data_IF_124507722089
#
_entry.id   IF_124507722089
#
_cell.length_a   1.000
_cell.length_b   1.000
_cell.length_c   1.000
_cell.angle_alpha   90.00
_cell.angle_beta   90.00
_cell.angle_gamma   90.00
#
_symmetry.space_group_name_H-M   'P 1'
#
loop_
_entity.id
_entity.type
_entity.pdbx_description
1 polymer ?
#
# COMPACT_ATOMS: atom_id res chain seq x y z
N UNK A 1 31.29 23.29 13.11
CA UNK A 1 30.38 24.04 12.10
C UNK A 1 30.73 23.23 10.59
N UNK A 2 32.34 23.38 10.26
CA UNK A 2 32.61 23.05 8.67
C UNK A 2 32.21 21.19 8.32
N UNK A 3 33.07 20.55 9.44
CA UNK A 3 32.59 18.73 9.12
C UNK A 3 31.14 18.89 8.72
N UNK A 4 29.74 19.22 9.69
CA UNK A 4 29.11 18.89 9.20
C UNK A 4 27.97 19.65 8.38
N UNK A 5 28.59 20.72 7.65
CA UNK A 5 28.51 21.57 6.58
C UNK A 5 28.87 20.56 5.43
N UNK A 6 30.05 20.12 5.52
CA UNK A 6 30.72 19.10 4.44
C UNK A 6 29.66 18.06 4.58
N UNK A 7 29.21 17.20 5.74
CA UNK A 7 28.74 15.39 5.40
C UNK A 7 27.48 16.25 5.10
N UNK A 8 26.65 17.57 4.96
CA UNK A 8 25.24 17.51 4.86
C UNK A 8 25.59 18.35 3.22
N UNK A 9 26.31 18.51 3.08
CA UNK A 9 26.59 19.01 1.66
C UNK A 9 26.93 17.46 0.35
N UNK A 10 27.63 16.94 1.22
CA UNK A 10 28.25 15.36 0.32
C UNK A 10 26.39 14.38 0.21
N UNK A 11 25.86 14.43 1.56
CA UNK A 11 24.39 13.88 1.54
C UNK A 11 23.19 14.68 0.59
N UNK A 12 23.41 15.84 0.35
CA UNK A 12 22.21 16.47 -0.98
C UNK A 12 22.91 16.27 -2.01
N UNK A 13 24.44 16.20 -2.29
CA UNK A 13 24.78 15.46 -3.36
C UNK A 13 24.21 13.79 -4.11
N UNK A 14 24.52 13.63 -3.17
CA UNK A 14 24.29 12.09 -3.03
C UNK A 14 22.48 12.06 -3.71
N UNK A 15 21.75 12.78 -2.48
CA UNK A 15 20.40 12.87 -2.89
C UNK A 15 19.65 13.20 -3.87
N UNK A 16 20.76 13.90 -4.68
CA UNK A 16 20.35 14.57 -5.93
C UNK A 16 20.62 13.59 -6.98
N UNK A 17 21.57 13.08 -6.34
CA UNK A 17 22.15 11.90 -7.93
C UNK A 17 21.51 10.54 -7.98
N UNK A 18 20.62 9.83 -6.65
CA UNK A 18 19.17 9.11 -7.03
C UNK A 18 18.53 10.18 -7.27
N UNK A 19 17.88 10.95 -6.87
CA UNK A 19 16.66 11.87 -8.12
C UNK A 19 16.51 11.74 -9.21
N UNK A 20 18.09 12.22 -9.49
CA UNK A 20 18.18 12.28 -11.13
C UNK A 20 17.67 10.88 -11.82
N UNK A 21 18.86 9.48 -11.63
CA UNK A 21 18.59 8.88 -11.63
C UNK A 21 16.61 7.99 -11.88
N UNK A 22 16.01 8.60 -10.58
CA UNK A 22 14.28 8.32 -11.10
C UNK A 22 13.98 9.43 -11.70
N UNK A 23 14.36 10.37 -12.12
CA UNK A 23 13.75 10.92 -13.43
C UNK A 23 14.30 10.40 -14.91
N UNK A 24 15.52 9.99 -14.93
CA UNK A 24 16.06 8.92 -16.05
C UNK A 24 15.05 7.99 -16.20
N UNK A 25 14.73 6.88 -15.20
CA UNK A 25 13.46 6.30 -15.02
C UNK A 25 12.63 6.08 -15.49
N UNK A 26 11.68 7.24 -14.98
CA UNK A 26 10.43 7.41 -15.36
C UNK A 26 10.26 7.90 -16.52
N UNK A 27 11.18 8.96 -17.10
CA UNK A 27 11.05 9.46 -18.10
C UNK A 27 11.20 8.23 -19.42
N UNK A 28 12.26 6.89 -19.26
CA UNK A 28 12.28 5.69 -19.76
C UNK A 28 10.60 5.19 -19.72
N UNK A 29 10.02 4.98 -18.66
CA UNK A 29 9.26 4.47 -18.64
C UNK A 29 7.50 4.98 -19.10
N UNK A 30 7.59 6.47 -18.86
CA UNK A 30 6.62 6.84 -19.81
C UNK A 30 6.71 6.92 -21.83
N UNK A 31 7.95 7.07 -22.26
CA UNK A 31 8.74 6.60 -23.62
C UNK A 31 7.42 5.22 -23.93
N UNK A 32 7.82 4.24 -23.38
CA UNK A 32 7.78 2.98 -23.54
C UNK A 32 6.09 2.61 -23.77
N UNK A 33 5.78 3.08 -22.01
CA UNK A 33 3.94 2.56 -22.15
C UNK A 33 2.62 3.61 -22.54
N UNK A 34 3.77 4.87 -22.86
CA UNK A 34 2.85 5.83 -23.64
C UNK A 34 2.01 6.82 -22.07
N UNK A 35 1.87 8.16 -22.29
CA UNK A 35 1.02 8.85 -21.38
C UNK A 35 0.18 8.94 -20.38
N UNK A 36 -0.82 8.10 -21.80
CA UNK A 36 -2.17 7.62 -21.27
C UNK A 36 -2.45 6.76 -20.07
N UNK A 37 -1.84 5.76 -20.62
CA UNK A 37 -1.77 4.39 -19.44
C UNK A 37 -1.04 4.38 -18.24
N UNK A 38 -0.08 5.73 -18.32
CA UNK A 38 1.21 5.59 -17.13
C UNK A 38 0.84 6.58 -16.27
N UNK A 39 -0.49 7.56 -16.42
CA UNK A 39 -1.33 8.23 -15.92
C UNK A 39 -1.91 7.56 -14.82
N UNK A 40 -2.67 6.80 -15.51
CA UNK A 40 -3.36 6.01 -14.32
C UNK A 40 -3.27 5.43 -13.49
N UNK A 41 -2.17 4.99 -13.02
CA UNK A 41 -1.61 4.26 -12.24
C UNK A 41 -1.24 5.68 -11.06
N UNK A 42 -1.67 4.99 -10.10
CA UNK A 42 -1.65 6.03 -8.63
C UNK A 42 0.26 5.84 -8.02
N UNK A 43 0.72 4.89 -8.64
CA UNK A 43 1.97 4.79 -7.92
C UNK A 43 2.84 5.54 -8.80
N UNK A 44 3.02 6.04 -9.93
CA UNK A 44 3.24 7.07 -11.25
C UNK A 44 3.03 8.17 -10.48
N UNK A 45 1.58 8.76 -10.21
CA UNK A 45 2.04 10.02 -9.46
C UNK A 45 2.55 10.83 -7.87
N UNK A 46 2.58 9.33 -7.68
CA UNK A 46 3.27 9.73 -6.82
C UNK A 46 4.89 9.67 -6.65
N UNK A 47 5.39 9.06 -7.66
CA UNK A 47 7.01 9.16 -8.30
C UNK A 47 7.33 10.03 -8.60
N UNK A 48 6.18 10.95 -9.48
CA UNK A 48 6.51 12.37 -9.97
C UNK A 48 5.51 13.62 -9.05
N UNK A 49 4.97 13.11 -7.71
CA UNK A 49 4.76 14.38 -7.04
C UNK A 49 5.88 14.66 -5.77
N UNK A 50 6.55 13.09 -5.58
CA UNK A 50 8.28 13.04 -4.81
C UNK A 50 9.18 13.64 -5.87
N UNK A 51 9.04 13.75 -7.44
CA UNK A 51 10.46 14.70 -7.84
C UNK A 51 9.98 15.98 -7.94
N UNK A 52 8.82 16.43 -8.11
CA UNK A 52 8.25 17.89 -7.95
C UNK A 52 8.43 18.69 -6.41
N UNK A 53 8.53 17.73 -5.50
CA UNK A 53 8.73 18.39 -4.13
C UNK A 53 10.44 18.23 -3.86
N UNK A 54 10.77 17.18 -4.33
CA UNK A 54 12.18 17.87 -4.39
C UNK A 54 12.83 18.77 -5.57
N UNK A 55 12.45 18.83 -6.28
CA UNK A 55 13.08 20.18 -7.20
C UNK A 55 12.28 21.54 -6.26
N UNK A 56 11.15 21.54 -6.06
CA UNK A 56 10.73 22.87 -5.06
C UNK A 56 11.75 22.93 -3.87
N UNK A 57 12.36 22.12 -3.25
CA UNK A 57 12.95 21.70 -2.28
C UNK A 57 14.36 22.39 -2.70
N UNK A 58 14.96 22.21 -3.45
CA UNK A 58 16.08 22.34 -4.24
C UNK A 58 15.64 24.13 -4.08
N UNK A 59 15.04 24.30 -4.79
CA UNK A 59 14.73 25.70 -5.31
C UNK A 59 14.60 26.37 -4.22
N UNK A 60 13.52 26.39 -2.78
CA UNK A 60 13.51 26.86 -1.47
C UNK A 60 14.80 26.90 -1.11
N UNK A 61 15.67 26.01 -1.03
CA UNK A 61 16.71 26.05 -0.15
C UNK A 61 17.79 27.12 -0.95
N UNK A 62 18.17 27.07 -2.54
CA UNK A 62 18.41 27.87 -3.52
C UNK A 62 18.60 29.58 -2.55
N UNK A 63 16.85 29.93 -2.52
CA UNK A 63 16.55 31.00 -2.21
C UNK A 63 16.39 31.04 -0.81
N UNK A 64 16.56 30.56 0.19
CA UNK A 64 17.02 30.69 1.66
C UNK A 64 18.38 30.88 1.45
N UNK A 65 19.55 30.42 1.33
CA UNK A 65 20.73 30.83 1.38
C UNK A 65 21.02 31.94 0.40
N UNK A 66 20.23 32.38 -0.52
CA UNK A 66 20.37 33.61 -1.48
C UNK A 66 19.84 35.17 -0.46
N UNK A 67 19.12 34.45 0.03
CA UNK A 67 18.15 35.57 1.28
C UNK A 67 19.45 35.90 2.52
N UNK A 68 19.65 34.45 2.97
CA UNK A 68 21.25 34.51 3.99
C UNK A 68 22.33 34.98 3.35
N UNK A 69 22.48 35.27 1.84
CA UNK A 69 23.91 36.07 1.53
C UNK A 69 23.51 37.10 1.56
N UNK A 70 22.20 37.58 1.38
CA UNK A 70 21.83 38.85 1.20
C UNK A 70 22.18 40.00 2.41
N UNK A 71 21.67 39.19 3.38
CA UNK A 71 21.35 39.98 4.85
C UNK A 71 22.34 39.51 5.64
N UNK A 72 23.03 38.62 5.13
CA UNK A 72 24.64 37.86 6.55
C UNK A 72 25.74 38.95 6.09
N UNK A 73 26.03 39.89 5.52
CA UNK A 73 26.85 40.90 5.44
C UNK A 73 26.84 41.81 6.65
N UNK A 74 27.07 41.24 7.94
CA UNK A 74 27.29 42.48 8.79
C UNK A 74 28.37 43.53 8.11
N UNK A 75 28.05 44.04 7.13
CA UNK A 75 28.60 45.93 7.84
C UNK A 75 28.54 46.08 8.71
N UNK A 76 29.73 45.98 9.54
CA UNK A 76 29.54 46.64 10.93
C UNK A 76 29.13 47.66 11.34
N UNK A 77 27.89 47.28 12.11
CA UNK A 77 27.10 47.94 12.59
C UNK A 77 28.16 49.09 13.74
N UNK A 78 27.98 50.06 12.78
CA UNK A 78 28.54 51.10 13.49
C UNK A 78 27.66 52.06 14.35
N UNK A 79 27.42 50.83 15.71
CA UNK A 79 26.29 51.31 16.85
C UNK A 79 26.57 52.47 17.24
N UNK A 80 27.55 53.04 16.90
CA UNK A 80 27.85 53.94 18.25
C UNK A 80 27.62 56.04 17.29
N UNK A 81 27.28 56.19 16.32
CA UNK A 81 27.47 57.41 15.55
C UNK A 81 25.93 57.90 14.99
N UNK A 82 24.88 57.32 14.61
CA UNK A 82 23.35 58.02 14.26
C UNK A 82 22.00 57.09 15.23
N UNK A 83 21.65 57.68 16.38
CA UNK A 83 20.80 56.82 16.75
C UNK A 83 19.35 56.77 15.88
N UNK A 84 19.00 57.52 15.19
CA UNK A 84 17.78 57.36 14.27
C UNK A 84 17.66 56.27 12.90
N UNK A 85 18.91 56.06 12.45
CA UNK A 85 18.94 55.21 11.73
C UNK A 85 19.33 53.61 11.87
N UNK A 86 19.95 53.38 13.46
CA UNK A 86 20.35 52.18 14.05
C UNK A 86 18.90 51.58 14.44
N UNK A 87 17.82 52.18 15.02
CA UNK A 87 16.63 51.82 15.14
C UNK A 87 16.06 51.39 13.74
N UNK A 88 16.12 51.67 12.42
CA UNK A 88 15.98 51.36 11.39
C UNK A 88 16.66 49.85 10.99
N UNK A 89 17.45 49.84 11.18
CA UNK A 89 18.38 48.64 10.93
C UNK A 89 18.54 47.88 11.03
N UNK A 90 18.64 47.53 12.66
CA UNK A 90 18.02 46.72 13.62
C UNK A 90 16.52 46.44 13.67
N UNK A 91 15.44 46.90 12.78
CA UNK A 91 14.30 46.98 12.57
C UNK A 91 14.18 46.00 11.13
N UNK A 92 14.57 46.32 10.33
CA UNK A 92 15.38 45.43 9.27
C UNK A 92 15.82 44.10 9.41
N UNK A 93 16.93 44.25 10.06
CA UNK A 93 17.44 42.76 10.30
C UNK A 93 16.47 42.17 10.80
N UNK A 94 15.65 42.48 11.81
CA UNK A 94 14.73 41.40 12.39
C UNK A 94 13.68 40.75 11.77
N UNK A 95 13.03 42.14 10.67
CA UNK A 95 11.81 41.60 10.08
C UNK A 95 12.99 40.47 8.75
N UNK A 96 14.38 40.43 8.53
CA UNK A 96 14.40 39.45 7.76
C UNK A 96 15.20 38.55 8.51
N UNK A 97 15.43 38.01 9.83
CA UNK A 97 15.60 37.03 10.58
C UNK A 97 14.14 36.30 10.05
N UNK A 98 13.17 36.98 11.02
CA UNK A 98 11.66 36.49 10.94
C UNK A 98 11.38 35.80 9.79
N UNK A 99 11.53 36.13 8.58
CA UNK A 99 11.32 36.31 6.95
C UNK A 99 12.25 34.57 6.68
N UNK A 100 13.33 34.55 7.38
CA UNK A 100 14.45 33.38 7.14
C UNK A 100 14.06 32.44 7.94
N UNK A 101 13.57 32.60 9.53
CA UNK A 101 13.25 31.73 10.23
C UNK A 101 11.51 30.87 9.36
N UNK A 102 10.69 31.87 9.28
CA UNK A 102 9.95 31.13 8.60
C UNK A 102 10.13 30.44 6.84
N UNK A 103 10.89 30.86 6.37
CA UNK A 103 10.93 29.77 4.91
C UNK A 103 11.85 28.64 5.53
N UNK A 104 12.62 28.56 6.51
CA UNK A 104 13.58 27.27 7.41
C UNK A 104 12.45 26.55 7.55
N UNK A 105 11.70 27.23 8.86
CA UNK A 105 10.31 26.24 8.92
C UNK A 105 9.49 25.69 7.62
N UNK A 106 9.12 26.73 6.68
CA UNK A 106 8.59 25.74 5.52
C UNK A 106 9.30 25.29 4.88
N UNK A 107 10.66 24.85 4.64
CA UNK A 107 11.40 23.77 4.25
C UNK A 107 11.59 22.52 5.58
N UNK A 108 11.43 22.58 6.51
CA UNK A 108 10.97 21.79 7.60
C UNK A 108 9.87 21.00 7.09
N UNK A 109 9.01 21.57 7.18
CA UNK A 109 7.82 21.03 6.32
C UNK A 109 8.02 20.30 4.98
N UNK A 110 8.24 20.69 4.03
CA UNK A 110 8.58 20.21 3.05
C UNK A 110 9.22 18.96 3.30
N UNK A 111 10.29 18.68 4.11
CA UNK A 111 10.99 17.66 4.00
C UNK A 111 10.54 16.46 5.22
N UNK A 112 9.98 16.73 5.43
CA UNK A 112 8.71 15.69 6.47
C UNK A 112 7.55 15.17 5.31
N UNK A 113 7.17 15.95 4.38
CA UNK A 113 6.24 15.52 3.61
C UNK A 113 7.34 14.37 2.63
N UNK A 114 8.29 15.17 1.90
CA UNK A 114 9.25 14.51 0.94
C UNK A 114 9.47 13.09 1.86
N UNK A 115 9.66 13.19 2.68
CA UNK A 115 10.40 11.71 4.09
C UNK A 115 8.87 10.84 3.78
N UNK A 116 7.61 11.20 4.26
CA UNK A 116 6.31 10.40 3.97
C UNK A 116 5.92 9.91 2.76
N UNK A 117 6.32 10.44 1.66
CA UNK A 117 5.84 10.03 0.39
C UNK A 117 7.12 9.41 0.06
N UNK A 118 8.33 9.21 0.32
CA UNK A 118 9.38 7.86 -0.06
C UNK A 118 9.18 7.02 1.00
N UNK A 119 8.37 6.86 2.22
CA UNK A 119 8.26 5.88 2.77
C UNK A 119 6.70 5.35 2.15
N UNK A 120 5.41 6.01 1.66
CA UNK A 120 4.62 5.69 0.71
C UNK A 120 5.10 4.85 -0.58
N UNK A 121 6.18 5.49 -0.87
CA UNK A 121 7.02 4.66 -2.61
C UNK A 121 7.37 3.35 -1.37
N UNK A 122 7.94 3.03 -0.75
CA UNK A 122 8.36 1.68 0.02
C UNK A 122 6.87 0.65 0.00
N UNK A 123 5.99 0.91 -0.13
CA UNK A 123 4.65 -0.28 -0.67
C UNK A 123 4.78 -0.13 -1.84
N UNK A 124 5.46 0.41 -2.89
CA UNK A 124 5.32 -0.26 -4.25
C UNK A 124 6.68 -1.12 -4.27
N UNK A 125 7.70 -0.66 -3.62
CA UNK A 125 8.13 -1.78 -3.59
C UNK A 125 8.32 -3.67 -3.19
N UNK A 126 7.39 -3.34 -2.04
CA UNK A 126 6.27 -4.37 -1.14
C UNK A 126 6.13 -4.95 -2.01
N UNK A 127 5.79 -4.55 -3.19
CA UNK A 127 4.28 -5.61 -4.57
C UNK A 127 5.06 -6.38 -5.06
N UNK A 128 6.42 -6.28 -4.82
CA UNK A 128 7.18 -7.38 -5.41
C UNK A 128 7.11 -8.74 -4.77
N UNK A 129 7.05 -8.51 -3.70
CA UNK A 129 6.32 -10.06 -3.28
C UNK A 129 4.75 -10.38 -3.10
N UNK A 130 4.34 -11.85 -3.58
CA UNK A 130 3.19 -12.05 -3.99
C UNK A 130 2.16 -11.69 -2.90
N UNK A 131 2.68 -12.16 -1.62
CA UNK A 131 1.89 -11.77 -0.28
C UNK A 131 1.85 -10.79 -0.16
N UNK A 132 2.31 -9.63 -0.06
CA UNK A 132 2.22 -8.02 0.50
C UNK A 132 1.63 -7.39 -1.11
N UNK A 133 1.89 -8.01 -2.19
CA UNK A 133 1.00 -7.28 -2.90
C UNK A 133 -0.13 -7.58 -3.15
N UNK A 134 -0.79 -8.87 -2.89
CA UNK A 134 -2.21 -9.20 -2.40
C UNK A 134 -3.11 -8.35 -1.18
N UNK A 135 -2.22 -8.22 -0.31
CA UNK A 135 -2.65 -6.82 1.00
C UNK A 135 -2.64 -5.54 0.09
N UNK A 136 -1.72 -5.29 -0.46
CA UNK A 136 -2.14 -3.82 -1.04
C UNK A 136 -3.01 -3.63 -2.09
N UNK A 137 -3.64 -4.80 -3.18
CA UNK A 137 -4.45 -5.02 -3.84
C UNK A 137 -6.20 -4.77 -3.02
N UNK A 138 -5.81 -5.44 -2.63
CA UNK A 138 -7.26 -6.03 -1.44
C UNK A 138 -7.39 -4.60 -0.49
N UNK A 139 -6.76 -3.81 -0.22
CA UNK A 139 -6.58 -2.75 0.73
C UNK A 139 -7.18 -1.37 -0.57
N UNK A 140 -6.29 -1.67 -1.55
CA UNK A 140 -6.80 -0.59 -3.03
C UNK A 140 -8.54 -0.87 -3.28
N UNK A 141 -8.81 -2.35 -3.38
CA UNK A 141 -10.50 -2.42 -3.42
C UNK A 141 -11.34 -2.25 -2.26
N UNK A 142 -11.08 -2.37 -1.26
CA UNK A 142 -11.87 -2.19 0.01
C UNK A 142 -11.67 -0.42 0.12
N UNK A 143 -10.44 0.43 -0.33
CA UNK A 143 -11.04 1.83 0.04
C UNK A 143 -11.85 1.95 -0.56
N UNK A 144 -12.58 1.98 -1.70
CA UNK A 144 -13.90 1.91 -2.82
C UNK A 144 -15.14 1.81 -1.45
N UNK A 145 -15.29 1.11 -0.71
CA UNK A 145 -16.48 0.98 -0.40
C UNK A 145 -16.12 1.76 0.77
N UNK A 146 -15.03 1.44 1.65
CA UNK A 146 -14.67 2.67 2.89
C UNK A 146 -14.81 4.05 2.48
N UNK A 147 -14.15 4.60 0.97
CA UNK A 147 -14.58 6.07 0.79
C UNK A 147 -16.07 6.55 0.36
N UNK A 148 -16.97 5.54 0.62
CA UNK A 148 -18.76 5.52 0.55
C UNK A 148 -19.06 6.07 2.08
N UNK A 149 -18.52 4.90 3.20
CA UNK A 149 -18.77 5.09 4.58
C UNK A 149 -18.11 6.29 5.02
N UNK A 150 -16.82 6.47 4.73
CA UNK A 150 -16.04 7.87 4.83
C UNK A 150 -16.60 9.14 4.69
N UNK A 151 -17.93 9.21 3.66
CA UNK A 151 -18.30 10.46 3.78
C UNK A 151 -19.46 10.47 4.49
N UNK A 152 -20.25 9.56 5.01
CA UNK A 152 -21.62 9.19 6.48
C UNK A 152 -20.57 10.10 7.64
N UNK A 153 -19.62 9.38 7.76
CA UNK A 153 -18.72 9.52 8.89
C UNK A 153 -18.28 11.17 8.79
N UNK A 154 -17.22 11.37 7.75
CA UNK A 154 -17.24 12.78 7.51
C UNK A 154 -18.12 14.17 7.60
N UNK A 155 -19.76 13.43 7.52
CA UNK A 155 -20.84 14.07 7.74
C UNK A 155 -20.89 14.33 8.98
N UNK A 156 -20.91 12.92 9.31
CA UNK A 156 -21.48 13.47 11.23
C UNK A 156 -20.77 13.83 11.82
N UNK A 157 -19.25 13.55 11.42
CA UNK A 157 -18.15 14.35 12.35
C UNK A 157 -17.80 16.00 12.24
N UNK A 158 -18.31 16.87 11.14
CA UNK A 158 -18.54 18.09 11.06
C UNK A 158 -19.34 18.70 11.62
N UNK A 159 -20.84 17.90 11.85
CA UNK A 159 -22.04 18.10 12.51
C UNK A 159 -21.57 18.32 13.81
N UNK A 160 -20.95 17.27 14.92
CA UNK A 160 -20.94 17.08 15.98
C UNK A 160 -19.80 18.04 16.23
N UNK A 161 -19.02 18.15 15.82
CA UNK A 161 -17.94 19.39 15.57
C UNK A 161 -18.25 20.22 15.77
N UNK A 162 -19.34 21.16 15.03
CA UNK A 162 -19.65 22.40 15.52
C UNK A 162 -20.44 22.10 16.34
N UNK A 163 -21.23 21.29 16.86
CA UNK A 163 -22.40 21.03 17.86
C UNK A 163 -21.42 21.38 19.32
N UNK A 164 -20.39 20.46 19.47
CA UNK A 164 -19.32 20.49 20.56
C UNK A 164 -18.74 21.85 20.18
N UNK A 165 -18.12 22.45 19.90
CA UNK A 165 -17.26 23.90 19.27
C UNK A 165 -18.56 25.13 19.83
N UNK A 166 -19.62 24.80 19.67
CA UNK A 166 -20.63 25.51 20.21
C UNK A 166 -20.99 25.70 21.79
N UNK A 167 -20.92 24.44 22.02
CA UNK A 167 -21.48 24.38 23.37
C UNK A 167 -20.27 24.03 24.23
N UNK A 168 -18.77 23.63 24.27
CA UNK A 168 -17.75 23.38 25.13
C UNK A 168 -16.43 24.61 24.41
N UNK A 169 -17.09 25.51 23.51
CA UNK A 169 -15.51 26.05 22.65
C UNK A 169 -14.95 27.23 24.34
N UNK A 170 -15.92 27.74 24.87
CA UNK A 170 -15.48 29.01 25.79
C UNK A 170 -15.65 28.03 26.88
N UNK A 171 -15.38 26.65 27.51
CA UNK A 171 -15.31 26.16 28.63
C UNK A 171 -13.89 25.21 29.11
N UNK A 172 -13.50 24.47 27.48
CA UNK A 172 -12.58 23.66 27.43
C UNK A 172 -11.84 23.90 25.88
N UNK A 173 -10.65 24.02 26.09
CA UNK A 173 -9.54 24.36 25.27
C UNK A 173 -9.11 23.26 24.54
N UNK A 174 -9.88 22.05 24.85
CA UNK A 174 -10.10 20.88 23.39
C UNK A 174 -11.48 21.04 22.19
N UNK A 175 -12.32 21.78 23.29
CA UNK A 175 -13.38 22.50 22.07
C UNK A 175 -13.19 23.84 21.55
N UNK A 176 -11.69 24.56 21.82
CA UNK A 176 -11.70 26.04 21.74
C UNK A 176 -11.71 26.60 19.81
N UNK A 177 -11.17 25.96 19.60
CA UNK A 177 -11.72 25.96 17.56
C UNK A 177 -11.92 24.91 16.63
N UNK A 178 -12.73 25.30 15.70
CA UNK A 178 -13.46 24.07 14.78
C UNK A 178 -12.23 23.00 14.67
N UNK A 179 -10.95 23.06 14.41
CA UNK A 179 -10.21 22.10 14.34
C UNK A 179 -9.50 21.18 15.28
N UNK A 180 -9.14 22.12 16.33
CA UNK A 180 -9.33 21.33 17.57
C UNK A 180 -10.02 20.50 18.00
N UNK A 181 -11.54 20.36 18.04
CA UNK A 181 -12.71 20.48 18.45
C UNK A 181 -12.76 18.68 17.45
N UNK A 182 -12.49 19.07 15.68
CA UNK A 182 -12.03 17.52 14.84
C UNK A 182 -11.07 16.82 15.55
N UNK A 183 -10.33 16.86 16.26
CA UNK A 183 -9.28 16.59 17.00
C UNK A 183 -9.78 15.34 17.84
N UNK A 184 -10.16 16.68 18.92
CA UNK A 184 -11.14 16.14 20.01
C UNK A 184 -12.43 14.66 19.39
N UNK A 185 -13.02 15.27 19.45
CA UNK A 185 -13.82 14.09 18.73
C UNK A 185 -13.33 12.93 18.39
N UNK A 186 -12.33 13.05 17.39
CA UNK A 186 -11.77 11.92 16.73
C UNK A 186 -10.97 10.99 18.17
N UNK A 187 -10.36 11.81 19.03
CA UNK A 187 -9.86 11.05 20.18
C UNK A 187 -10.89 10.51 20.61
N UNK A 188 -11.83 11.26 21.47
CA UNK A 188 -13.30 10.66 21.71
C UNK A 188 -13.68 9.54 21.89
N UNK A 189 -13.91 9.62 20.22
CA UNK A 189 -13.94 8.14 19.39
C UNK A 189 -13.22 7.14 19.73
N UNK A 190 -12.14 7.40 19.83
CA UNK A 190 -10.91 6.03 19.68
C UNK A 190 -11.23 5.50 21.51
N UNK A 191 -11.50 6.61 22.22
CA UNK A 191 -11.70 6.13 23.48
C UNK A 191 -10.50 6.93 24.31
N UNK A 192 -9.74 8.08 24.12
CA UNK A 192 -8.73 9.15 24.42
C UNK A 192 -9.92 10.16 24.86
N UNK A 193 -10.30 10.08 26.09
CA UNK A 193 -11.17 11.22 26.62
C UNK A 193 -10.02 11.54 28.10
N UNK A 194 -10.06 12.77 27.44
CA UNK A 194 -9.13 13.74 28.61
C UNK A 194 -9.66 13.35 30.17
N UNK A 195 -8.98 12.81 31.19
CA UNK A 195 -9.10 12.42 32.35
C UNK A 195 -9.12 13.96 33.15
N UNK A 196 -8.30 14.71 32.75
CA UNK A 196 -8.28 16.29 34.02
C UNK A 196 -9.53 17.68 33.42
N UNK A 197 -9.93 16.89 32.56
CA UNK A 197 -11.08 18.12 31.91
C UNK A 197 -12.33 17.67 31.33
N UNK A 198 -13.09 17.09 32.76
CA UNK A 198 -14.38 16.39 32.18
C UNK A 198 -15.32 17.31 31.67
N UNK A 199 -15.69 16.45 30.71
CA UNK A 199 -16.67 16.97 29.99
C UNK A 199 -17.84 16.72 30.61
N UNK A 200 -18.20 15.59 31.98
CA UNK A 200 -19.35 15.85 32.42
C UNK A 200 -19.25 16.78 33.40
N UNK A 201 -20.10 17.76 33.95
CA UNK A 201 -20.01 18.87 34.69
C UNK A 201 -20.31 18.13 36.35
N UNK A 202 -19.07 18.48 36.97
CA UNK A 202 -18.78 17.66 38.31
C UNK A 202 -19.67 18.87 39.44
N UNK A 203 -20.23 19.76 39.13
CA UNK A 203 -20.64 21.01 40.07
C UNK A 203 -22.01 20.35 40.02
N UNK A 204 -22.50 20.36 41.89
CA UNK A 204 -23.97 19.98 42.10
C UNK A 204 -24.90 20.75 41.87
N UNK A 205 -24.87 21.18 40.45
CA UNK A 205 -26.15 21.94 39.99
C UNK A 205 -26.02 22.17 38.86
N UNK A 206 -26.91 21.09 38.33
CA UNK A 206 -27.10 20.52 37.03
C UNK A 206 -27.77 21.64 36.30
N UNK A 207 -27.63 22.32 35.29
CA UNK A 207 -28.15 23.80 34.85
C UNK A 207 -28.67 22.48 33.33
N UNK A 208 -30.03 22.99 32.87
CA UNK A 208 -30.69 22.18 31.62
C UNK A 208 -29.56 22.41 30.90
N UNK A 209 -28.57 23.39 30.30
CA UNK A 209 -27.38 23.43 29.12
C UNK A 209 -26.39 21.72 29.65
N UNK A 210 -26.38 22.06 30.57
CA UNK A 210 -24.96 20.72 31.71
C UNK A 210 -25.52 19.35 31.00
N UNK A 211 -26.80 19.03 31.53
CA UNK A 211 -27.37 17.95 30.82
C UNK A 211 -27.55 17.88 29.27
N UNK A 212 -27.84 18.85 28.36
CA UNK A 212 -27.90 18.92 27.30
C UNK A 212 -26.63 18.80 26.73
N UNK A 213 -25.38 19.25 27.21
CA UNK A 213 -24.26 18.64 27.26
C UNK A 213 -23.64 17.46 27.54
N UNK A 214 -24.03 16.59 28.24
CA UNK A 214 -23.79 15.26 28.57
C UNK A 214 -24.80 14.52 27.99
N UNK A 215 -25.69 14.68 27.12
CA UNK A 215 -26.64 13.91 26.11
C UNK A 215 -25.94 14.20 24.98
N UNK A 216 -25.34 14.77 24.42
CA UNK A 216 -24.52 15.26 23.12
C UNK A 216 -22.73 14.12 22.96
N UNK A 217 -22.92 14.27 24.28
CA UNK A 217 -21.37 13.77 24.37
C UNK A 217 -21.28 11.97 24.25
N UNK A 218 -22.87 12.18 24.91
CA UNK A 218 -23.24 10.22 25.00
C UNK A 218 -23.89 9.94 23.83
N UNK A 219 -24.56 11.24 23.48
CA UNK A 219 -25.03 10.57 21.30
C UNK A 219 -23.45 10.47 20.83
N UNK A 220 -22.66 11.05 20.92
CA UNK A 220 -21.16 11.16 20.10
C UNK A 220 -20.46 9.38 20.53
N UNK A 221 -20.45 9.57 21.94
CA UNK A 221 -19.87 8.20 22.15
C UNK A 221 -20.23 6.74 21.52
N UNK A 222 -21.57 6.87 21.88
CA UNK A 222 -22.88 5.66 21.45
C UNK A 222 -22.49 5.30 20.04
N UNK A 223 -23.09 6.39 19.26
CA UNK A 223 -22.92 6.46 17.68
C UNK A 223 -21.43 6.00 17.13
N UNK A 224 -20.32 6.73 17.67
CA UNK A 224 -18.93 6.24 16.90
C UNK A 224 -18.34 5.35 17.67
N UNK A 225 -19.14 4.33 18.71
CA UNK A 225 -18.15 3.18 19.41
C UNK A 225 -19.07 2.28 18.27
N UNK A 226 -20.14 2.25 18.53
CA UNK A 226 -21.60 1.16 18.54
C UNK A 226 -21.92 1.11 16.88
N UNK A 227 -21.71 2.38 16.58
CA UNK A 227 -22.23 2.12 14.82
C UNK A 227 -21.06 2.38 13.56
N UNK A 228 -20.51 3.53 14.18
CA UNK A 228 -19.38 3.40 13.15
C UNK A 228 -17.79 3.07 13.66
N UNK A 229 -17.51 2.73 14.36
CA UNK A 229 -16.32 1.63 14.29
C UNK A 229 -16.90 0.03 13.97
N UNK A 230 -17.94 -0.18 14.95
CA UNK A 230 -18.70 -1.58 13.97
C UNK A 230 -18.82 -1.97 12.49
N UNK A 231 -19.00 -0.68 11.76
CA UNK A 231 -19.71 -0.56 10.61
C UNK A 231 -17.87 -0.95 9.78
N UNK A 232 -17.43 0.41 10.37
CA UNK A 232 -15.82 0.16 9.81
C UNK A 232 -15.07 -1.32 9.91
N UNK A 233 -14.89 -1.78 10.91
CA UNK A 233 -14.64 -2.99 11.21
C UNK A 233 -15.08 -4.46 10.60
N UNK A 234 -16.56 -4.04 10.31
CA UNK A 234 -17.49 -4.95 9.50
C UNK A 234 -16.95 -5.02 7.93
N UNK A 235 -16.66 -3.89 7.15
CA UNK A 235 -16.12 -3.44 6.21
C UNK A 235 -14.92 -4.25 5.51
N UNK A 236 -14.26 -4.23 6.31
CA UNK A 236 -12.69 -4.18 6.41
C UNK A 236 -12.80 -5.61 6.56
N UNK A 237 -13.10 -6.43 7.36
CA UNK A 237 -13.24 -7.94 7.31
C UNK A 237 -13.83 -8.70 6.32
N UNK A 238 -15.31 -8.12 5.97
CA UNK A 238 -15.74 -8.37 4.47
C UNK A 238 -15.09 -8.02 3.22
N UNK A 239 -14.17 -7.02 2.96
CA UNK A 239 -12.86 -7.50 2.17
C UNK A 239 -12.21 -8.13 2.70
N UNK A 240 -11.64 -8.22 3.18
CA UNK A 240 -10.71 -8.93 3.55
C UNK A 240 -10.95 -10.83 3.26
N UNK A 241 -11.95 -10.94 3.41
CA UNK A 241 -12.56 -12.25 3.44
C UNK A 241 -12.64 -12.62 1.71
N UNK A 242 -13.41 -11.44 1.22
CA UNK A 242 -13.64 -11.98 -0.23
C UNK A 242 -12.19 -11.82 -0.94
N UNK A 243 -10.84 -10.89 -0.50
CA UNK A 243 -9.66 -10.93 -0.97
C UNK A 243 -8.93 -12.64 -1.10
N UNK A 244 -9.52 -13.64 0.45
CA UNK A 244 -9.30 -14.42 0.85
C UNK A 244 -9.66 -15.33 -0.05
N UNK A 245 -11.00 -15.58 -0.54
CA UNK A 245 -11.90 -16.26 -1.54
C UNK A 245 -11.25 -15.96 -3.01
N UNK A 246 -10.83 -14.80 -3.75
CA UNK A 246 -10.74 -14.49 -4.66
C UNK A 246 -9.33 -15.16 -4.84
N UNK A 247 -8.23 -15.58 -3.96
CA UNK A 247 -7.03 -16.40 -3.88
C UNK A 247 -7.33 -17.73 -4.09
N UNK A 248 -8.44 -18.35 -2.84
CA UNK A 248 -8.80 -19.50 -3.31
C UNK A 248 -9.09 -19.99 -5.00
N UNK A 249 -9.97 -18.75 -5.48
CA UNK A 249 -10.86 -19.44 -6.58
C UNK A 249 -9.35 -19.41 -7.46
N UNK A 250 -8.66 -18.33 -7.98
CA UNK A 250 -7.85 -18.66 -8.54
C UNK A 250 -6.73 -19.60 -8.59
N UNK A 251 -6.44 -20.02 -7.07
CA UNK A 251 -5.85 -21.82 -6.92
C UNK A 251 -6.14 -22.75 -7.62
N UNK A 252 -7.76 -22.86 -7.38
CA UNK A 252 -8.49 -23.68 -7.87
C UNK A 252 -8.48 -23.87 -9.53
N UNK A 253 -8.78 -22.68 -10.13
CA UNK A 253 -8.56 -22.61 -11.40
C UNK A 253 -7.50 -22.64 -12.36
N UNK A 254 -6.15 -22.34 -11.64
CA UNK A 254 -5.40 -22.63 -12.16
C UNK A 254 -5.03 -24.33 -12.28
N UNK A 255 -5.27 -25.06 -10.94
CA UNK A 255 -5.38 -26.58 -10.94
C UNK A 255 -6.12 -27.17 -11.62
N UNK A 256 -7.35 -26.36 -11.96
CA UNK A 256 -7.99 -26.82 -13.38
C UNK A 256 -8.10 -26.83 -14.52
N UNK A 257 -7.31 -25.71 -14.78
CA UNK A 257 -6.90 -25.21 -15.82
C UNK A 257 -5.55 -26.04 -16.56
N UNK A 258 -4.67 -26.65 -15.55
CA UNK A 258 -3.57 -27.98 -15.18
C UNK A 258 -4.26 -29.00 -15.76
N UNK A 259 -4.84 -29.20 -15.16
CA UNK A 259 -6.36 -30.61 -15.58
C UNK A 259 -6.48 -30.61 -16.50
N UNK A 260 -7.39 -29.73 -17.07
CA UNK A 260 -7.73 -29.58 -18.34
C UNK A 260 -6.95 -29.66 -19.67
N UNK A 261 -5.76 -29.06 -19.51
CA UNK A 261 -4.37 -29.03 -20.48
C UNK A 261 -3.72 -30.31 -20.22
N UNK A 262 -3.32 -30.83 -18.93
CA UNK A 262 -3.48 -32.30 -19.33
C UNK A 262 -3.93 -33.51 -20.04
N UNK A 263 -5.63 -33.18 -19.82
CA UNK A 263 -6.25 -34.40 -20.28
C UNK A 263 -6.48 -34.29 -21.78
N UNK A 264 -6.25 -32.69 -22.14
CA UNK A 264 -6.44 -32.43 -23.83
C UNK A 264 -4.80 -33.33 -24.19
N UNK A 265 -3.68 -32.89 -23.75
CA UNK A 265 -2.72 -33.78 -23.86
C UNK A 265 -2.52 -35.57 -24.25
N UNK A 266 -3.23 -35.53 -23.13
CA UNK A 266 -3.40 -37.26 -23.26
C UNK A 266 -4.62 -37.73 -24.04
N UNK A 267 -5.48 -37.17 -24.35
CA UNK A 267 -6.61 -37.54 -25.24
C UNK A 267 -5.93 -37.83 -26.76
N UNK A 268 -4.88 -36.42 -27.35
CA UNK A 268 -3.87 -36.05 -28.14
C UNK A 268 -2.94 -37.32 -28.75
N UNK A 269 -2.20 -37.50 -27.47
CA UNK A 269 -1.17 -39.09 -27.85
C UNK A 269 -1.78 -40.23 -27.60
N UNK A 270 -3.26 -40.22 -27.08
CA UNK A 270 -3.79 -41.93 -26.72
C UNK A 270 -4.29 -42.21 -28.28
N UNK A 271 -4.95 -40.59 -28.54
CA UNK A 271 -5.54 -40.99 -30.36
C UNK A 271 -4.12 -41.74 -30.92
N UNK A 272 -2.95 -41.28 -30.59
CA UNK A 272 -2.23 -41.49 -31.85
C UNK A 272 -1.52 -42.92 -31.54
N UNK A 273 -1.67 -43.08 -30.28
CA UNK A 273 -0.81 -44.73 -29.57
C UNK A 273 -2.56 -46.06 -30.20
N UNK A 274 -3.26 -45.53 -30.33
CA UNK A 274 -4.58 -46.35 -30.74
C UNK A 274 -4.34 -46.18 -32.67
N UNK A 275 -4.15 -45.54 -32.89
CA UNK A 275 -3.59 -45.53 -34.89
C UNK A 275 -2.74 -46.51 -34.89
N UNK A 276 -1.32 -46.31 -33.71
CA UNK A 276 0.03 -47.70 -33.84
C UNK A 276 -0.28 -48.90 -33.50
N UNK A 277 -1.22 -48.93 -32.58
CA UNK A 277 -1.58 -50.41 -32.14
C UNK A 277 -3.04 -50.83 -32.97
N UNK A 278 -3.44 -50.32 -34.25
CA UNK A 278 -3.99 -50.81 -35.60
C UNK A 278 -3.55 -51.60 -36.22
N UNK A 279 -1.62 -51.72 -36.03
CA UNK A 279 -0.91 -51.75 -37.25
C UNK A 279 -0.32 -53.44 -36.78
N UNK A 280 -0.25 -54.50 -37.22
CA UNK A 280 -0.17 -55.46 -36.36
C UNK A 280 1.48 -56.05 -36.50
N UNK A 281 1.79 -56.74 -35.29
CA UNK A 281 2.96 -57.21 -34.99
C UNK A 281 4.05 -56.43 -34.81
N UNK A 282 4.42 -55.17 -34.23
CA UNK A 282 5.99 -55.48 -33.66
C UNK A 282 5.64 -53.78 -32.91
N UNK A 283 4.31 -53.55 -32.13
CA UNK A 283 3.88 -52.32 -31.64
C UNK A 283 3.85 -52.05 -30.01
N UNK A 284 4.29 -53.37 -29.31
CA UNK A 284 4.67 -52.80 -27.74
C UNK A 284 5.99 -52.04 -27.69
N UNK A 285 7.02 -52.25 -28.38
CA UNK A 285 8.06 -51.32 -27.79
C UNK A 285 7.67 -50.04 -28.36
N UNK A 286 7.05 -49.59 -29.15
CA UNK A 286 6.90 -48.34 -29.18
C UNK A 286 5.61 -47.91 -28.57
N UNK A 287 4.81 -48.68 -28.20
CA UNK A 287 3.56 -47.96 -27.07
C UNK A 287 3.95 -48.19 -25.94
N UNK A 288 5.47 -49.04 -25.78
CA UNK A 288 6.08 -48.31 -24.11
C UNK A 288 7.08 -46.78 -24.37
N UNK A 289 7.78 -46.68 -25.48
CA UNK A 289 8.41 -45.83 -25.57
C UNK A 289 7.18 -44.49 -26.23
N UNK A 290 6.65 -44.44 -26.34
CA UNK A 290 5.79 -43.40 -26.73
C UNK A 290 4.50 -43.34 -24.95
N UNK A 291 4.63 -44.27 -24.31
CA UNK A 291 4.25 -43.90 -22.85
C UNK A 291 5.33 -43.16 -22.24
N UNK A 292 6.27 -43.73 -22.32
CA UNK A 292 7.32 -42.96 -21.51
C UNK A 292 7.87 -41.85 -21.84
N UNK A 293 7.59 -41.21 -23.04
CA UNK A 293 7.65 -39.41 -23.59
C UNK A 293 6.06 -38.90 -22.91
N UNK A 294 5.21 -39.59 -22.71
CA UNK A 294 4.24 -38.90 -22.19
C UNK A 294 4.57 -38.33 -20.85
N UNK A 295 4.68 -39.37 -20.03
CA UNK A 295 5.20 -39.51 -18.99
C UNK A 295 6.35 -38.18 -18.19
N UNK A 296 7.38 -38.25 -19.49
CA UNK A 296 8.35 -37.44 -19.03
C UNK A 296 8.55 -35.69 -19.84
N UNK A 297 7.46 -35.36 -20.95
CA UNK A 297 6.88 -34.41 -20.93
C UNK A 297 5.65 -33.88 -19.80
N UNK A 298 4.97 -34.83 -19.50
CA UNK A 298 4.35 -34.28 -18.52
C UNK A 298 4.83 -34.02 -17.14
N UNK A 299 6.09 -34.56 -16.99
CA UNK A 299 7.17 -34.42 -15.31
C UNK A 299 8.31 -32.36 -16.43
N UNK A 300 8.39 -32.83 -17.39
CA UNK A 300 9.17 -31.53 -17.86
C UNK A 300 8.21 -30.53 -17.66
N UNK A 301 7.00 -29.90 -17.99
CA UNK A 301 6.06 -29.03 -18.27
C UNK A 301 5.49 -28.21 -16.74
N UNK A 302 5.72 -29.43 -16.16
CA UNK A 302 4.66 -28.94 -14.61
C UNK A 302 5.20 -29.41 -13.30
N UNK A 303 6.53 -30.02 -13.62
CA UNK A 303 7.58 -30.31 -12.38
C UNK A 303 6.72 -31.48 -11.26
N UNK A 304 7.73 -32.20 -10.39
CA UNK A 304 7.42 -32.72 -9.87
C UNK A 304 6.11 -33.42 -9.10
N UNK A 305 5.70 -31.96 -8.47
CA UNK A 305 4.96 -31.82 -7.07
C UNK A 305 3.34 -32.69 -7.66
N UNK A 306 3.64 -34.19 -7.58
CA UNK A 306 2.52 -34.68 -6.87
C UNK A 306 0.92 -34.70 -7.35
N UNK A 307 0.97 -34.32 -8.65
CA UNK A 307 -0.76 -34.97 -9.47
C UNK A 307 -0.84 -36.30 -9.27
N UNK A 308 -2.34 -36.43 -8.77
CA UNK A 308 -2.84 -38.01 -8.85
C UNK A 308 -3.07 -38.24 -10.24
N UNK A 309 -1.79 -39.07 -10.42
CA UNK A 309 -1.30 -40.19 -11.55
C UNK A 309 -2.26 -41.37 -11.68
N UNK A 310 -2.82 -41.58 -10.30
CA UNK A 310 -3.67 -43.10 -10.10
C UNK A 310 -5.34 -42.09 -10.15
N UNK A 311 -5.69 -40.81 -10.33
CA UNK A 311 -7.14 -40.68 -11.10
C UNK A 311 -6.83 -40.58 -12.79
N UNK A 312 -5.79 -39.70 -13.30
CA UNK A 312 -5.49 -40.11 -14.44
C UNK A 312 -5.13 -40.93 -15.14
N UNK A 313 -4.63 -42.06 -14.58
CA UNK A 313 -4.55 -43.64 -15.19
C UNK A 313 -5.87 -44.25 -14.83
N UNK A 314 -6.74 -44.24 -14.06
CA UNK A 314 -7.84 -44.83 -13.58
C UNK A 314 -9.17 -43.98 -15.10
N UNK A 315 -8.93 -43.26 -15.15
CA UNK A 315 -9.75 -42.57 -16.66
C UNK A 315 -9.60 -43.20 -17.47
N UNK A 316 -8.37 -43.41 -17.92
CA UNK A 316 -7.56 -43.96 -19.14
C UNK A 316 -7.63 -45.00 -19.68
N UNK A 317 -7.89 -46.29 -18.48
CA UNK A 317 -8.71 -47.21 -17.88
C UNK A 317 -9.96 -47.48 -18.43
N UNK A 318 -10.76 -46.78 -17.87
CA UNK A 318 -12.29 -46.75 -18.07
C UNK A 318 -12.66 -46.44 -19.42
N UNK A 319 -12.09 -46.05 -20.28
CA UNK A 319 -11.76 -45.11 -22.07
C UNK A 319 -11.51 -46.02 -22.87
N UNK A 320 -10.88 -47.01 -22.64
CA UNK A 320 -9.87 -47.76 -23.52
C UNK A 320 -10.26 -48.76 -23.40
N UNK A 321 -10.84 -49.35 -22.01
CA UNK A 321 -11.38 -51.50 -21.92
C UNK A 321 -9.90 -51.55 -21.96
N UNK A 322 -8.58 -51.39 -21.58
CA UNK A 322 -7.56 -52.29 -21.90
C UNK A 322 -7.46 -53.17 -20.20
N UNK A 323 -7.70 -53.80 -20.45
CA UNK A 323 -7.70 -54.84 -19.16
C UNK A 323 -6.79 -55.10 -17.87
N UNK A 324 -7.72 -54.69 -17.00
CA UNK A 324 -7.41 -54.04 -15.36
C UNK A 324 -5.14 -55.30 -14.89
N UNK A 325 -5.43 -56.02 -15.51
CA UNK A 325 -3.81 -56.59 -15.72
C UNK A 325 -2.27 -55.84 -15.82
N UNK A 326 -3.34 -54.86 -17.11
CA UNK A 326 -1.78 -54.44 -18.08
C UNK A 326 -1.53 -53.08 -17.38
N UNK A 327 -2.78 -52.26 -16.11
CA UNK A 327 -2.35 -51.44 -15.65
C UNK A 327 -2.37 -51.72 -14.11
N UNK A 328 -1.49 -53.05 -13.46
CA UNK A 328 -1.22 -53.44 -12.61
C UNK A 328 0.22 -53.58 -12.96
N UNK A 329 0.79 -53.91 -13.85
CA UNK A 329 2.02 -54.23 -14.24
C UNK A 329 2.61 -52.79 -14.85
N UNK A 330 1.51 -51.79 -15.07
CA UNK A 330 2.28 -50.35 -15.38
C UNK A 330 2.29 -49.71 -14.40
N UNK A 331 1.62 -50.02 -13.54
CA UNK A 331 1.53 -49.90 -12.02
C UNK A 331 2.94 -49.79 -11.14
N UNK A 332 3.31 -51.17 -11.27
CA UNK A 332 4.25 -51.89 -10.89
C UNK A 332 5.57 -51.57 -11.23
N UNK A 333 5.66 -51.41 -12.92
CA UNK A 333 6.81 -50.67 -13.30
C UNK A 333 7.06 -49.73 -13.20
N UNK A 334 6.07 -48.57 -13.02
CA UNK A 334 6.31 -47.62 -12.49
C UNK A 334 6.77 -46.57 -10.43
N UNK A 335 5.77 -48.25 -10.37
CA UNK A 335 6.94 -47.98 -8.91
C UNK A 335 8.13 -48.64 -8.48
N UNK A 336 8.23 -49.66 -9.32
CA UNK A 336 9.77 -50.03 -8.91
C UNK A 336 10.61 -49.13 -10.07
N UNK A 337 10.24 -48.00 -10.80
CA UNK A 337 11.27 -46.85 -11.02
C UNK A 337 11.42 -46.37 -10.34
N UNK A 338 10.63 -45.75 -9.35
CA UNK A 338 10.42 -44.96 -8.26
C UNK A 338 11.46 -44.58 -6.90
N UNK A 339 11.72 -46.44 -7.17
CA UNK A 339 13.00 -47.24 -5.98
C UNK A 339 13.94 -47.12 -6.06
N UNK A 340 14.45 -46.58 -7.72
CA UNK A 340 15.94 -46.42 -8.49
C UNK A 340 16.10 -45.14 -8.41
N UNK A 341 15.07 -44.51 -8.22
CA UNK A 341 15.79 -43.09 -7.64
C UNK A 341 16.11 -42.25 -6.96
N UNK A 342 16.18 -43.06 -5.82
CA UNK A 342 16.54 -42.69 -4.00
C UNK A 342 17.72 -43.28 -3.48
#
# INVERSE_FOLDING_TARGET
DNIKDVTLLFLMVLLAGIMLGDVVGEVREVRSEGIWKYARDVWNIIDWFQIVLFIAQIIFYLNINHLKNIYAQPESLNVWTNFPSVYVDIQKAGMSADAILAAEDRLNIMSVIFVLVATLRLFKYLRADPHLALVSDTLGRAFQDLSHFGVVFCLALVMYTMMCFLMFGTQNDMFNNPAASVIGLIGTAAGDGDSNTPLLPYTGRASAIDIFKTVIVLSWVILSAILLMNVLLSLVLDNFNQAQEDVMKRKQMDNEGILTTLRQLAELKLSTLLRLCRQKDQSRIDLFRAMEQLECEVREKHGAKGIILGDFCRELVARTGLSRTFCVEVADTVAASRDTEL
#
